data_IF_604361038155
#
_entry.id   IF_604361038155
#
_cell.length_a   1.000
_cell.length_b   1.000
_cell.length_c   1.000
_cell.angle_alpha   90.00
_cell.angle_beta   90.00
_cell.angle_gamma   90.00
#
_symmetry.space_group_name_H-M   'P 1'
#
loop_
_entity.id
_entity.type
_entity.pdbx_description
1 polymer ?
#
# COMPACT_ATOMS: atom_id res chain seq x y z
N UNK A 1 16.07 3.99 -8.53
CA UNK A 1 15.41 2.82 -9.19
C UNK A 1 13.83 3.04 -9.55
N UNK A 2 13.36 3.15 -10.94
CA UNK A 2 11.73 2.73 -10.79
C UNK A 2 11.58 1.09 -11.16
N UNK A 3 10.64 0.79 -10.05
CA UNK A 3 10.38 -0.79 -9.92
C UNK A 3 9.75 -1.27 -11.08
N UNK A 4 10.49 -2.75 -11.33
CA UNK A 4 9.93 -3.23 -13.04
C UNK A 4 8.89 -3.66 -13.18
N UNK A 5 7.90 -3.26 -13.53
CA UNK A 5 6.65 -3.92 -13.68
C UNK A 5 6.18 -5.17 -14.56
N UNK A 6 7.21 -5.76 -15.37
CA UNK A 6 6.97 -6.55 -16.23
C UNK A 6 8.27 -7.68 -16.97
N UNK A 7 8.51 -8.63 -16.80
CA UNK A 7 9.24 -9.61 -17.38
C UNK A 7 9.83 -9.08 -18.86
N UNK A 8 9.30 -8.44 -19.68
CA UNK A 8 9.63 -8.09 -20.75
C UNK A 8 10.43 -6.36 -20.25
N UNK A 9 10.19 -5.88 -19.53
CA UNK A 9 10.55 -4.57 -18.83
C UNK A 9 11.64 -4.95 -17.84
N UNK A 10 12.22 -6.02 -17.26
CA UNK A 10 13.13 -6.38 -16.96
C UNK A 10 14.35 -7.06 -17.65
N UNK A 11 14.00 -7.29 -18.86
CA UNK A 11 14.76 -8.18 -20.03
C UNK A 11 15.57 -6.98 -20.70
N UNK A 12 14.34 -6.24 -20.86
CA UNK A 12 15.12 -4.73 -21.45
C UNK A 12 16.11 -3.58 -20.89
N UNK A 13 16.13 -3.81 -19.83
CA UNK A 13 16.85 -2.96 -18.49
C UNK A 13 18.04 -3.92 -18.36
N UNK A 14 18.11 -5.62 -18.55
CA UNK A 14 19.24 -6.11 -18.25
C UNK A 14 20.16 -6.24 -19.58
N UNK A 15 19.55 -5.60 -20.51
CA UNK A 15 20.06 -5.71 -22.11
C UNK A 15 20.79 -4.50 -22.37
N UNK A 16 20.31 -3.55 -21.52
CA UNK A 16 20.63 -1.53 -21.36
C UNK A 16 21.82 -1.88 -20.70
N UNK A 17 21.94 -2.62 -19.51
CA UNK A 17 22.85 -2.03 -18.28
C UNK A 17 23.92 -3.31 -18.48
N UNK A 18 25.11 -3.25 -18.25
CA UNK A 18 25.30 -4.65 -18.28
C UNK A 18 26.04 -4.89 -16.70
N UNK A 19 26.04 -3.70 -15.68
CA UNK A 19 26.41 -4.02 -14.45
C UNK A 19 25.19 -4.65 -13.52
N UNK A 20 23.96 -3.88 -14.54
CA UNK A 20 22.44 -4.95 -13.75
C UNK A 20 22.59 -6.77 -13.74
N UNK A 21 22.82 -6.53 -15.18
CA UNK A 21 23.55 -8.44 -15.90
C UNK A 21 24.72 -9.02 -14.98
N UNK A 22 25.88 -8.67 -14.19
CA UNK A 22 26.33 -9.23 -13.65
C UNK A 22 25.96 -8.84 -12.29
N UNK A 23 25.27 -8.17 -11.88
CA UNK A 23 24.51 -8.50 -10.10
C UNK A 23 23.51 -9.01 -10.53
N UNK A 24 22.93 -9.75 -11.51
CA UNK A 24 21.97 -10.93 -11.86
C UNK A 24 22.44 -12.10 -11.57
N UNK A 25 23.19 -12.55 -12.07
CA UNK A 25 24.54 -13.43 -12.05
C UNK A 25 25.05 -13.54 -10.94
N UNK A 26 25.50 -12.87 -9.98
CA UNK A 26 26.10 -12.86 -9.13
C UNK A 26 25.18 -13.05 -7.66
N UNK A 27 23.60 -12.62 -7.40
CA UNK A 27 22.93 -12.77 -6.72
C UNK A 27 21.27 -12.93 -7.17
N UNK A 28 21.14 -13.75 -8.08
CA UNK A 28 19.45 -13.22 -8.71
C UNK A 28 18.03 -13.08 -7.97
N UNK A 29 18.39 -13.90 -6.51
CA UNK A 29 16.99 -13.79 -5.90
C UNK A 29 17.05 -12.36 -5.22
N UNK A 30 18.46 -11.89 -4.50
CA UNK A 30 18.63 -10.90 -4.14
C UNK A 30 18.72 -9.57 -5.11
N UNK A 31 18.58 -9.56 -6.19
CA UNK A 31 18.56 -8.54 -7.43
C UNK A 31 17.81 -8.50 -7.82
N UNK A 32 16.89 -9.04 -8.34
CA UNK A 32 15.09 -9.39 -8.93
C UNK A 32 14.02 -9.31 -7.67
N UNK A 33 14.45 -8.83 -6.29
CA UNK A 33 13.54 -8.36 -4.86
C UNK A 33 13.77 -7.53 -5.09
N UNK A 34 14.54 -6.41 -5.42
CA UNK A 34 15.24 -4.94 -4.96
C UNK A 34 14.63 -4.50 -5.76
N UNK A 35 14.33 -4.71 -7.18
CA UNK A 35 14.10 -4.31 -8.60
C UNK A 35 12.31 -4.13 -8.26
N UNK A 36 11.35 -5.11 -7.73
CA UNK A 36 10.11 -5.58 -7.10
C UNK A 36 9.74 -3.92 -6.90
N UNK A 37 8.23 -3.70 -7.06
CA UNK A 37 7.22 -2.47 -5.99
C UNK A 37 7.28 -2.45 -5.15
N UNK A 38 7.88 -1.36 -4.26
CA UNK A 38 8.47 -0.68 -2.87
C UNK A 38 7.40 -0.99 -2.21
N UNK A 39 6.02 -1.39 -2.43
CA UNK A 39 4.74 -1.00 -1.48
C UNK A 39 5.41 -2.56 -0.81
N UNK A 40 5.83 -3.77 -1.84
CA UNK A 40 5.82 -4.90 -1.11
C UNK A 40 7.19 -5.11 -0.19
N UNK A 41 8.57 -4.69 -0.75
CA UNK A 41 9.28 -4.35 0.14
C UNK A 41 9.53 -3.48 1.40
N UNK A 42 8.88 -2.36 1.18
CA UNK A 42 8.77 -1.47 2.54
C UNK A 42 7.47 -1.88 3.57
N UNK A 43 7.78 -2.24 4.61
CA UNK A 43 7.00 -2.60 5.97
C UNK A 43 6.36 -1.22 7.00
N UNK A 44 6.97 -0.32 6.26
CA UNK A 44 7.63 0.58 7.46
C UNK A 44 6.11 1.90 6.60
N UNK A 45 6.29 1.96 5.43
CA UNK A 45 5.13 2.43 4.76
C UNK A 45 4.03 1.75 5.16
N UNK A 46 3.77 0.42 4.68
CA UNK A 46 2.43 -0.14 4.79
C UNK A 46 1.90 -0.16 6.92
N UNK A 47 3.07 0.02 7.26
CA UNK A 47 2.38 0.37 8.97
C UNK A 47 1.80 1.91 9.21
N UNK A 48 2.76 2.92 8.61
CA UNK A 48 2.17 4.15 8.54
C UNK A 48 0.90 4.26 8.37
N UNK A 49 0.56 3.67 6.60
CA UNK A 49 -0.89 4.12 6.21
C UNK A 49 -1.66 3.36 6.67
N UNK A 50 -1.43 2.02 7.28
CA UNK A 50 -3.05 1.19 8.17
C UNK A 50 -3.02 2.25 9.24
N UNK A 51 -1.64 2.44 10.18
CA UNK A 51 -1.92 3.16 11.46
C UNK A 51 -2.83 4.46 11.53
N UNK A 52 -2.17 5.02 10.34
CA UNK A 52 -3.00 6.44 9.86
C UNK A 52 -4.70 6.31 9.32
N UNK A 53 -4.65 5.13 8.42
CA UNK A 53 -6.24 5.31 7.97
C UNK A 53 -7.27 4.50 9.80
N UNK A 54 -6.18 3.38 9.99
CA UNK A 54 -7.13 2.91 11.39
C UNK A 54 -7.58 4.15 12.38
N UNK A 55 -6.75 4.55 12.82
CA UNK A 55 -6.20 5.99 13.65
C UNK A 55 -7.39 6.83 13.06
N UNK A 56 -7.72 7.68 11.79
CA UNK A 56 -8.68 8.36 11.22
C UNK A 56 -10.09 7.34 11.50
N UNK A 57 -10.44 6.26 11.33
CA UNK A 57 -11.65 5.52 11.31
C UNK A 57 -11.48 5.36 12.99
N UNK A 58 -10.64 4.78 14.15
CA UNK A 58 -11.41 5.28 15.42
C UNK A 58 -11.61 6.66 15.98
N UNK A 59 -11.13 7.39 15.21
CA UNK A 59 -11.18 9.20 15.85
C UNK A 59 -12.82 9.00 15.19
N UNK A 60 -13.45 8.88 13.91
CA UNK A 60 -14.15 9.45 13.40
C UNK A 60 -15.26 8.74 14.08
N UNK A 61 -15.50 7.59 14.11
CA UNK A 61 -16.24 6.61 14.63
C UNK A 61 -16.39 7.07 16.25
N UNK A 62 -15.55 7.40 17.19
CA UNK A 62 -15.35 7.82 18.29
C UNK A 62 -16.03 9.16 18.66
N UNK A 63 -15.63 10.36 17.96
CA UNK A 63 -16.13 11.50 17.25
C UNK A 63 -17.72 11.29 17.16
N UNK A 64 -18.13 10.38 16.26
CA UNK A 64 -19.40 10.04 16.19
C UNK A 64 -20.67 10.33 17.16
N UNK A 65 -19.89 8.92 17.78
CA UNK A 65 -20.71 8.34 19.48
C UNK A 65 -20.68 9.65 20.06
N UNK A 66 -19.23 10.46 20.76
CA UNK A 66 -19.66 11.47 21.27
C UNK A 66 -20.74 12.37 20.81
N UNK A 67 -20.69 12.83 19.24
CA UNK A 67 -21.57 13.77 18.87
C UNK A 67 -23.04 12.92 19.15
N UNK A 68 -23.42 11.84 19.17
CA UNK A 68 -24.62 11.30 19.15
C UNK A 68 -24.82 11.53 20.28
N UNK A 69 -24.11 10.90 21.68
CA UNK A 69 -24.60 11.30 23.53
C UNK A 69 -24.55 12.33 23.59
N UNK A 70 -24.26 13.31 22.51
CA UNK A 70 -23.78 14.83 23.17
C UNK A 70 -26.00 15.33 22.71
N UNK A 71 -26.81 14.72 21.97
CA UNK A 71 -27.69 14.87 21.31
C UNK A 71 -27.32 15.99 19.75
N UNK A 72 -26.04 15.83 19.62
CA UNK A 72 -26.15 16.52 18.26
C UNK A 72 -25.73 15.60 16.90
N UNK A 73 -25.93 16.46 16.13
CA UNK A 73 -26.31 15.52 14.38
C UNK A 73 -24.58 15.61 14.43
N UNK A 74 -24.93 14.27 13.83
CA UNK A 74 -23.22 14.03 13.76
C UNK A 74 -22.93 14.21 11.82
N UNK A 75 -22.03 15.09 11.77
CA UNK A 75 -21.77 15.67 10.08
C UNK A 75 -20.98 14.83 9.10
N UNK A 76 -22.37 15.13 7.76
CA UNK A 76 -22.19 13.92 6.55
C UNK A 76 -20.11 13.53 6.26
N UNK A 77 -19.97 15.17 6.69
CA UNK A 77 -18.14 14.67 6.25
C UNK A 77 -17.36 13.65 7.26
N UNK A 78 -18.23 13.59 8.37
CA UNK A 78 -17.79 12.76 9.49
C UNK A 78 -18.00 11.17 9.07
N UNK A 79 -18.77 11.28 8.49
CA UNK A 79 -19.26 9.65 8.34
C UNK A 79 -18.77 9.27 6.81
N UNK A 80 -18.58 10.76 6.23
CA UNK A 80 -17.37 10.66 4.63
C UNK A 80 -16.25 9.79 4.97
N UNK A 81 -15.49 10.70 6.11
CA UNK A 81 -14.41 10.29 6.37
C UNK A 81 -13.93 8.75 6.66
N UNK A 82 -15.31 8.50 7.69
CA UNK A 82 -15.10 7.23 8.47
C UNK A 82 -15.40 5.95 6.80
N UNK A 83 -16.42 6.13 6.28
CA UNK A 83 -16.52 5.14 5.26
C UNK A 83 -15.08 5.05 4.48
N UNK A 84 -14.77 6.31 3.61
CA UNK A 84 -13.85 6.48 3.22
C UNK A 84 -12.30 5.91 3.79
N UNK A 85 -12.39 5.81 4.76
CA UNK A 85 -11.31 4.93 5.57
C UNK A 85 -11.56 3.78 5.79
N UNK A 86 -12.98 2.95 5.80
CA UNK A 86 -12.57 1.68 5.56
C UNK A 86 -12.53 0.78 4.24
N UNK A 87 -13.03 1.91 2.99
CA UNK A 87 -12.94 1.59 1.98
C UNK A 87 -11.75 0.93 1.71
N UNK A 88 -11.09 2.24 2.14
CA UNK A 88 -9.33 1.80 2.03
C UNK A 88 -8.81 0.61 2.61
N UNK A 89 -9.04 0.86 3.87
CA UNK A 89 -8.04 -0.54 4.29
C UNK A 89 -8.92 -2.17 4.02
N UNK A 90 -10.35 -1.61 3.56
CA UNK A 90 -10.62 -2.81 2.81
C UNK A 90 -9.99 -3.70 1.64
N UNK A 91 -9.86 -2.61 0.63
CA UNK A 91 -8.93 -2.27 -0.72
C UNK A 91 -7.11 -2.39 -0.57
N UNK A 92 -6.67 -1.89 1.13
CA UNK A 92 -5.24 -2.62 1.30
C UNK A 92 -5.27 -3.84 1.89
N UNK A 93 -5.93 -4.39 2.00
CA UNK A 93 -6.01 -6.28 2.26
C UNK A 93 -6.84 -6.77 1.66
N UNK A 94 -7.35 -6.53 0.72
CA UNK A 94 -8.24 -7.53 -0.01
C UNK A 94 -7.08 -8.31 -0.76
N UNK A 95 -6.97 -9.54 -0.66
CA UNK A 95 -6.30 -10.77 -1.75
C UNK A 95 -6.06 -10.07 -3.03
N UNK A 96 -4.71 -10.12 -3.28
CA UNK A 96 -4.29 -9.65 -4.67
C UNK A 96 -5.33 -10.90 -5.54
N UNK A 97 -5.71 -10.31 -6.71
CA UNK A 97 -6.41 -11.29 -7.37
C UNK A 97 -5.43 -12.54 -8.22
N UNK A 98 -5.70 -13.71 -7.96
CA UNK A 98 -5.28 -14.91 -8.45
C UNK A 98 -5.94 -14.97 -9.48
N UNK A 99 -4.12 -14.55 -10.47
CA UNK A 99 -4.49 -15.03 -11.78
C UNK A 99 -4.52 -16.71 -12.27
N UNK A 100 -5.58 -17.38 -12.46
CA UNK A 100 -5.18 -18.92 -12.95
C UNK A 100 -5.47 -18.68 -14.33
#
# INVERSE_FOLDING_TARGET
MKPVKSMNELVERVSKDPELAEEIKRDPVETIRRLGPPLETDRWIYRIVVSALGGTMLVTVTGAIGLAVAGKDVPDILVGIGTGSLGSLAGLLAPAPSRD
#
